data_IF_406162016838
#
_entry.id   IF_406162016838
#
_cell.length_a   1.000
_cell.length_b   1.000
_cell.length_c   1.000
_cell.angle_alpha   90.00
_cell.angle_beta   90.00
_cell.angle_gamma   90.00
#
_symmetry.space_group_name_H-M   'P 1'
#
loop_
_entity.id
_entity.type
_entity.pdbx_description
1 polymer ?
#
# COMPACT_ATOMS: atom_id res chain seq x y z
N UNK A 1 -9.34 -2.41 3.95
CA UNK A 1 -8.83 -3.24 3.86
C UNK A 1 -10.14 -4.04 3.20
N UNK A 2 -10.63 -5.18 2.19
CA UNK A 2 -11.54 -5.64 1.85
C UNK A 2 -11.40 -7.44 1.76
N UNK A 3 -10.88 -8.02 2.43
CA UNK A 3 -10.45 -9.38 3.26
C UNK A 3 -11.74 -9.97 3.62
N UNK A 4 -12.45 -11.21 4.06
CA UNK A 4 -13.31 -11.49 4.84
C UNK A 4 -12.72 -11.69 6.42
N UNK A 5 -11.23 -12.05 6.16
CA UNK A 5 -10.28 -12.26 7.05
C UNK A 5 -8.80 -11.24 6.98
N UNK A 6 -9.72 -9.84 7.20
CA UNK A 6 -8.92 -9.09 7.06
C UNK A 6 -7.61 -8.88 8.28
N UNK A 7 -8.53 -9.24 9.35
CA UNK A 7 -7.70 -9.31 10.87
C UNK A 7 -6.33 -9.97 10.97
N UNK A 8 -6.80 -11.03 10.67
CA UNK A 8 -5.13 -12.59 10.67
C UNK A 8 -4.73 -12.05 9.36
N UNK A 9 -4.90 -11.53 8.52
CA UNK A 9 -3.80 -10.93 7.72
C UNK A 9 -3.40 -9.80 8.15
N UNK A 10 -3.93 -8.35 8.53
CA UNK A 10 -2.86 -7.70 9.16
C UNK A 10 -2.02 -8.18 10.51
N UNK A 11 -2.34 -8.76 11.24
CA UNK A 11 -2.28 -9.55 12.45
C UNK A 11 -0.73 -10.03 11.78
N UNK A 12 -0.80 -10.67 10.75
CA UNK A 12 0.39 -11.49 10.07
C UNK A 12 1.45 -10.98 9.61
N UNK A 13 1.10 -9.69 8.86
CA UNK A 13 2.06 -8.83 8.60
C UNK A 13 2.40 -7.86 9.72
N UNK A 14 1.74 -7.66 10.76
CA UNK A 14 2.32 -6.85 12.02
C UNK A 14 3.60 -7.93 12.19
N UNK A 15 3.04 -9.14 12.93
CA UNK A 15 4.05 -10.16 13.09
C UNK A 15 5.85 -10.01 12.34
N UNK A 16 5.73 -9.68 10.85
CA UNK A 16 6.49 -9.67 10.09
C UNK A 16 6.66 -8.50 10.19
N UNK A 17 6.71 -7.53 10.78
CA UNK A 17 7.24 -6.69 10.87
C UNK A 17 8.18 -6.33 12.16
N UNK A 18 7.67 -6.79 13.51
CA UNK A 18 8.12 -6.76 14.97
C UNK A 18 9.84 -7.38 15.06
N UNK A 19 10.43 -8.29 14.43
CA UNK A 19 11.86 -8.92 14.25
C UNK A 19 12.14 -8.23 13.18
N UNK A 20 11.93 -7.26 12.54
CA UNK A 20 12.54 -6.31 11.45
C UNK A 20 13.23 -5.00 12.40
N UNK A 21 12.54 -4.81 13.72
CA UNK A 21 12.75 -3.77 14.14
C UNK A 21 11.99 -2.61 14.18
N UNK A 22 10.86 -2.87 13.28
CA UNK A 22 9.64 -1.78 13.04
C UNK A 22 8.34 -1.87 13.61
N UNK A 23 7.91 -0.94 14.05
CA UNK A 23 6.80 -0.32 15.38
C UNK A 23 5.58 -0.40 14.29
N UNK A 24 4.93 -1.98 13.73
CA UNK A 24 3.70 -1.80 12.55
C UNK A 24 2.42 -1.21 13.39
N UNK A 25 1.78 -0.24 12.36
CA UNK A 25 0.23 -0.12 12.61
C UNK A 25 -0.42 -0.52 11.35
N UNK A 26 -1.88 -0.86 11.48
CA UNK A 26 -2.31 -1.37 10.81
C UNK A 26 -4.20 -0.66 10.96
N UNK A 27 -4.82 -0.42 9.86
CA UNK A 27 -6.16 -0.11 10.18
C UNK A 27 -6.97 -1.07 10.85
N UNK A 28 -7.83 -1.33 11.21
CA UNK A 28 -9.24 -1.88 12.09
C UNK A 28 -8.75 -3.13 12.92
N UNK A 29 -7.05 -2.82 13.11
CA UNK A 29 -6.72 -3.36 14.44
C UNK A 29 -6.17 -1.75 15.52
N UNK A 30 -5.60 -0.86 15.09
CA UNK A 30 -5.08 -0.10 16.15
C UNK A 30 -5.82 0.80 16.10
N UNK A 31 -6.83 1.16 15.12
CA UNK A 31 -8.41 2.32 14.77
C UNK A 31 -9.25 1.37 14.21
N UNK A 32 -10.01 0.80 15.15
CA UNK A 32 -11.33 -0.29 14.85
C UNK A 32 -12.23 0.80 14.48
N UNK A 33 -13.36 0.43 13.50
CA UNK A 33 -14.38 1.40 13.32
C UNK A 33 -15.15 1.74 14.16
N UNK A 34 -15.20 3.03 14.40
CA UNK A 34 -16.01 3.42 16.12
C UNK A 34 -17.49 3.15 15.80
N UNK A 35 -18.48 3.04 17.06
CA UNK A 35 -19.83 3.46 16.76
C UNK A 35 -20.27 4.24 16.07
N UNK A 36 -21.24 4.81 15.38
CA UNK A 36 -21.86 5.75 14.62
C UNK A 36 -23.74 5.63 14.87
N UNK A 37 -23.96 6.92 14.93
CA UNK A 37 -25.52 6.96 14.55
C UNK A 37 -26.13 6.48 13.21
N UNK A 38 -25.34 6.63 11.88
CA UNK A 38 -25.71 6.21 10.46
C UNK A 38 -24.01 6.00 10.10
N UNK A 39 -24.23 5.43 8.63
CA UNK A 39 -23.44 4.80 7.86
C UNK A 39 -22.13 5.51 7.62
N UNK A 40 -23.13 6.81 7.02
CA UNK A 40 -21.88 7.83 6.80
C UNK A 40 -21.28 8.66 7.26
N UNK A 41 -21.69 8.87 8.84
CA UNK A 41 -21.00 9.09 10.12
C UNK A 41 -19.45 8.27 10.05
N UNK A 42 -20.11 6.96 10.08
CA UNK A 42 -19.23 5.83 10.47
C UNK A 42 -17.88 5.66 9.70
N UNK A 43 -18.25 6.01 8.06
CA UNK A 43 -17.37 5.86 6.72
C UNK A 43 -16.50 7.24 7.00
N UNK A 44 -16.73 8.45 7.33
CA UNK A 44 -16.26 9.29 7.94
C UNK A 44 -15.51 9.59 9.10
N UNK A 45 -15.51 8.70 10.57
CA UNK A 45 -14.65 8.67 11.00
C UNK A 45 -13.86 7.39 10.91
N UNK A 46 -14.02 6.41 9.93
CA UNK A 46 -12.99 5.15 9.74
C UNK A 46 -11.99 6.33 9.03
N UNK A 47 -12.22 7.40 7.77
CA UNK A 47 -11.19 7.79 6.77
C UNK A 47 -10.34 8.43 7.81
N UNK A 48 -11.21 9.28 9.10
CA UNK A 48 -10.49 10.25 9.87
C UNK A 48 -9.41 9.83 10.50
N UNK A 49 -9.79 7.92 10.89
CA UNK A 49 -8.96 7.39 11.90
C UNK A 49 -7.43 6.50 11.15
N UNK A 50 -8.08 6.38 9.55
CA UNK A 50 -7.03 6.26 8.84
C UNK A 50 -5.91 7.43 9.05
N UNK A 51 -6.34 8.33 8.48
CA UNK A 51 -5.44 9.68 8.48
C UNK A 51 -4.62 9.94 9.39
N UNK A 52 -5.22 9.67 10.80
CA UNK A 52 -4.52 9.91 11.94
C UNK A 52 -3.53 8.89 11.86
N UNK A 53 -3.38 7.74 11.87
CA UNK A 53 -2.47 6.40 11.63
C UNK A 53 -1.81 7.28 10.90
N UNK A 54 -1.80 7.49 9.63
CA UNK A 54 -0.81 7.80 9.03
C UNK A 54 0.54 8.76 9.60
N UNK A 55 -0.56 9.69 10.08
CA UNK A 55 0.09 10.92 10.49
C UNK A 55 0.65 10.43 12.11
N UNK A 56 0.83 9.47 12.37
CA UNK A 56 1.33 8.89 13.84
C UNK A 56 2.56 7.98 13.08
N UNK A 57 3.10 8.02 11.63
CA UNK A 57 3.74 7.22 11.35
C UNK A 57 5.09 7.67 10.69
N UNK A 58 6.55 7.31 10.59
CA UNK A 58 7.56 7.82 9.82
C UNK A 58 7.65 7.23 8.17
N UNK A 59 6.76 6.10 8.19
CA UNK A 59 6.73 5.61 6.88
C UNK A 59 5.36 4.70 6.89
N UNK A 60 4.92 4.62 5.41
CA UNK A 60 4.08 3.48 5.11
C UNK A 60 4.36 2.24 3.69
N UNK A 61 4.10 1.60 3.85
CA UNK A 61 4.46 0.18 3.75
C UNK A 61 2.72 0.03 2.40
N UNK A 62 2.67 0.20 1.35
CA UNK A 62 0.95 -0.14 0.42
C UNK A 62 1.39 -1.05 -0.60
N UNK A 63 0.25 -1.92 -0.27
CA UNK A 63 -0.05 -2.92 -1.04
C UNK A 63 -0.31 -2.14 -2.54
N UNK A 64 -0.29 -1.84 -3.87
CA UNK A 64 -0.38 -1.47 -4.77
C UNK A 64 -0.36 -2.90 -5.67
N UNK A 65 -1.01 -3.80 -5.55
CA UNK A 65 -1.78 -4.61 -6.42
C UNK A 65 -2.89 -4.08 -7.01
N UNK A 66 -3.20 -4.47 -8.38
CA UNK A 66 -4.64 -4.10 -8.88
C UNK A 66 -5.57 -4.52 -8.31
N UNK A 67 -6.98 -3.86 -8.01
CA UNK A 67 -7.69 -4.18 -7.31
C UNK A 67 -9.43 -3.51 -8.19
N UNK A 68 -10.02 -4.17 -8.55
CA UNK A 68 -10.95 -4.11 -9.44
C UNK A 68 -11.29 -3.31 -10.37
N UNK A 69 -9.76 -3.72 -11.34
CA UNK A 69 -9.79 -3.12 -12.21
C UNK A 69 -7.86 -2.92 -12.82
N UNK A 70 -7.18 -2.59 -13.67
CA UNK A 70 -5.67 -2.30 -13.94
C UNK A 70 -5.26 -1.71 -13.07
N UNK A 71 -5.52 -0.74 -12.37
CA UNK A 71 -4.75 0.11 -10.84
C UNK A 71 -4.91 -0.22 -9.75
N UNK A 72 -3.85 -0.01 -8.85
CA UNK A 72 -4.44 -0.23 -7.30
C UNK A 72 -5.27 0.50 -6.52
N UNK A 73 -5.71 0.45 -5.66
CA UNK A 73 -6.86 0.44 -4.74
C UNK A 73 -7.09 1.93 -4.85
N UNK A 74 -7.78 2.58 -5.19
CA UNK A 74 -8.10 4.15 -5.10
C UNK A 74 -7.69 4.68 -3.47
N UNK A 75 -8.54 4.00 -2.55
CA UNK A 75 -8.20 4.41 -0.98
C UNK A 75 -6.85 4.40 -0.31
N UNK A 76 -5.97 3.09 -0.98
CA UNK A 76 -4.87 3.63 -0.90
C UNK A 76 -3.66 3.92 -1.39
N UNK A 77 -4.00 4.50 -2.97
CA UNK A 77 -3.29 5.77 -3.68
C UNK A 77 -3.48 6.70 -3.05
N UNK A 78 -4.87 7.48 -2.01
CA UNK A 78 -5.16 8.33 -1.27
C UNK A 78 -4.07 8.33 -0.03
N UNK A 79 -4.07 7.15 0.55
CA UNK A 79 -3.30 6.98 1.37
C UNK A 79 -1.52 7.50 1.37
N UNK A 80 -1.35 6.98 -0.20
CA UNK A 80 -0.06 7.18 -0.89
C UNK A 80 0.71 8.91 -1.03
N UNK A 81 -0.59 9.25 -1.29
CA UNK A 81 -0.73 10.81 -1.39
C UNK A 81 -0.23 11.80 -0.82
N UNK A 82 -1.45 11.28 0.50
CA UNK A 82 -0.93 12.04 1.80
C UNK A 82 0.44 11.89 3.04
N UNK A 83 0.32 10.30 2.77
CA UNK A 83 1.99 10.16 2.95
C UNK A 83 3.20 10.86 2.31
N UNK A 84 3.00 11.26 1.23
CA UNK A 84 3.88 12.12 0.32
C UNK A 84 3.87 13.60 0.47
N UNK A 85 3.06 13.74 0.91
CA UNK A 85 2.54 15.03 1.24
C UNK A 85 2.70 15.79 2.40
N UNK A 86 2.85 14.34 3.69
CA UNK A 86 3.50 14.54 4.92
C UNK A 86 5.09 14.64 5.08
N UNK A 87 6.04 14.03 3.61
CA UNK A 87 6.90 13.44 3.90
C UNK A 87 7.76 12.48 4.67
N UNK A 88 6.91 12.09 4.29
CA UNK A 88 6.69 10.15 4.78
C UNK A 88 7.79 9.19 4.11
N UNK A 89 8.52 8.50 4.42
CA UNK A 89 9.04 7.19 3.59
C UNK A 89 7.94 6.33 3.05
N UNK A 90 7.81 6.04 1.47
CA UNK A 90 7.30 5.20 0.66
C UNK A 90 7.75 4.00 1.11
N UNK A 91 7.25 2.94 1.36
CA UNK A 91 7.70 1.72 0.30
C UNK A 91 5.98 0.87 -0.05
N UNK A 92 6.59 0.33 -1.19
CA UNK A 92 5.33 -0.45 -1.65
C UNK A 92 5.47 -1.76 -2.59
N UNK A 93 4.35 -2.32 -3.11
CA UNK A 93 4.91 -3.69 -3.53
C UNK A 93 3.26 -4.29 -4.43
N UNK A 94 3.64 -4.80 -5.33
CA UNK A 94 2.57 -5.34 -6.04
C UNK A 94 2.87 -7.07 -6.39
N UNK A 95 1.47 -7.26 -6.07
CA UNK A 95 1.51 -8.97 -6.49
C UNK A 95 1.62 -9.06 -8.25
N UNK A 96 1.04 -8.16 -8.75
CA UNK A 96 0.95 -8.47 -10.56
C UNK A 96 2.37 -8.02 -11.27
N UNK A 97 2.83 -8.80 -11.98
CA UNK A 97 4.25 -8.82 -12.64
C UNK A 97 3.83 -7.92 -13.98
N UNK A 98 2.90 -7.29 -13.97
CA UNK A 98 2.74 -6.84 -15.68
C UNK A 98 2.99 -5.17 -14.95
N UNK A 99 3.45 -4.74 -16.17
CA UNK A 99 3.52 -2.59 -16.61
C UNK A 99 1.67 -2.53 -16.39
N UNK A 100 1.56 -1.47 -16.11
CA UNK A 100 0.02 -0.84 -16.41
C UNK A 100 -0.33 -1.11 -18.16
N UNK A 101 0.64 -0.33 -19.03
CA UNK A 101 0.49 -1.00 -20.15
C UNK A 101 -0.21 -1.92 -20.47
N UNK A 102 0.62 -2.93 -20.37
CA UNK A 102 0.17 -4.29 -20.90
C UNK A 102 -1.17 -5.17 -19.78
N UNK A 103 -1.83 -4.22 -18.50
CA UNK A 103 -2.86 -4.52 -17.70
C UNK A 103 -4.14 -3.65 -18.92
N UNK A 104 -3.80 -2.73 -19.39
CA UNK A 104 -4.83 -1.57 -19.66
C UNK A 104 -5.09 -2.06 -21.36
N UNK A 105 -3.97 -2.74 -22.44
CA UNK A 105 -3.69 -3.71 -23.36
C UNK A 105 -4.97 -4.73 -23.30
N UNK A 106 -4.96 -5.24 -22.24
CA UNK A 106 -5.86 -6.89 -22.29
C UNK A 106 -7.36 -6.13 -22.91
N UNK A 107 -7.88 -4.98 -22.54
CA UNK A 107 -9.45 -4.40 -22.44
C UNK A 107 -8.98 -3.08 -23.10
N UNK A 108 -8.78 -2.77 -24.21
CA UNK A 108 -8.09 -1.03 -24.61
C UNK A 108 -9.56 -0.05 -24.39
N UNK A 109 -9.50 0.94 -23.75
CA UNK A 109 -10.48 2.04 -23.81
C UNK A 109 -10.68 3.20 -24.81
N UNK A 110 -9.28 2.71 -25.79
CA UNK A 110 -8.85 4.10 -27.01
C UNK A 110 -8.69 5.25 -26.17
N UNK A 111 -8.21 5.68 -24.99
CA UNK A 111 -7.48 6.87 -24.36
C UNK A 111 -5.96 6.29 -24.30
N UNK A 112 -5.30 7.22 -23.95
CA UNK A 112 -3.63 7.30 -24.11
C UNK A 112 -3.29 6.48 -22.73
N UNK A 113 -2.00 5.63 -23.12
CA UNK A 113 -1.58 4.60 -22.07
C UNK A 113 -0.32 5.77 -21.87
N UNK A 114 -0.26 5.25 -20.24
CA UNK A 114 1.46 5.84 -20.07
C UNK A 114 2.14 4.31 -19.72
N UNK A 115 2.80 4.24 -21.14
CA UNK A 115 3.84 3.45 -21.35
C UNK A 115 5.32 3.55 -21.06
N UNK A 116 5.66 3.57 -19.62
CA UNK A 116 6.70 3.58 -18.92
C UNK A 116 7.52 3.04 -18.38
N UNK A 117 6.75 1.39 -18.47
CA UNK A 117 7.40 0.07 -17.88
C UNK A 117 6.70 0.15 -16.29
N UNK A 118 6.18 0.93 -15.68
CA UNK A 118 5.52 1.03 -14.39
C UNK A 118 4.50 0.68 -14.19
N UNK A 119 4.47 -0.17 -12.82
CA UNK A 119 3.64 -1.10 -12.31
C UNK A 119 2.17 0.02 -12.20
N UNK A 120 1.88 1.26 -12.30
CA UNK A 120 0.72 1.81 -12.37
C UNK A 120 1.08 3.62 -12.56
N UNK A 121 0.30 4.42 -12.57
CA UNK A 121 0.13 5.38 -12.78
C UNK A 121 1.79 5.69 -12.54
N UNK A 122 2.11 7.70 -13.27
CA UNK A 122 3.58 7.62 -13.10
C UNK A 122 3.82 8.48 -11.67
N UNK A 123 2.41 9.12 -11.45
CA UNK A 123 2.25 9.55 -9.72
C UNK A 123 2.55 8.98 -8.97
N UNK A 124 2.45 7.39 -8.64
CA UNK A 124 2.78 6.58 -8.01
C UNK A 124 3.99 6.32 -7.41
N UNK A 125 4.38 5.86 -8.45
CA UNK A 125 5.84 5.14 -7.97
C UNK A 125 6.73 6.50 -8.50
N UNK A 126 6.41 7.77 -9.12
CA UNK A 126 7.45 8.82 -8.66
C UNK A 126 7.30 9.06 -7.37
N UNK A 127 5.86 9.34 -7.17
CA UNK A 127 5.92 9.74 -5.31
C UNK A 127 6.73 8.78 -4.45
N UNK A 128 6.46 7.67 -4.67
CA UNK A 128 7.30 6.64 -3.79
C UNK A 128 9.02 6.78 -3.88
N UNK A 129 9.25 6.76 -5.14
CA UNK A 129 10.87 7.37 -5.76
C UNK A 129 11.29 8.65 -5.29
N UNK A 130 10.33 9.50 -5.10
CA UNK A 130 10.26 11.07 -4.43
C UNK A 130 10.19 10.82 -3.22
N UNK A 131 10.23 9.81 -2.21
CA UNK A 131 9.92 9.77 -1.50
C UNK A 131 11.60 9.01 -0.40
N UNK A 132 12.39 8.40 -1.53
CA UNK A 132 13.71 7.86 -0.91
C UNK A 132 13.21 6.22 -0.44
N UNK A 133 11.69 6.19 -1.58
CA UNK A 133 11.01 4.62 -0.82
C UNK A 133 11.46 3.47 -2.23
N UNK A 134 10.93 2.67 -2.01
CA UNK A 134 11.27 1.45 -3.02
C UNK A 134 9.88 1.24 -3.30
N UNK A 135 9.43 0.88 -4.41
CA UNK A 135 8.53 -0.03 -4.82
C UNK A 135 9.19 -1.60 -5.49
N UNK A 136 8.46 -2.89 -5.16
CA UNK A 136 8.61 -4.19 -5.53
C UNK A 136 7.63 -4.42 -6.44
N UNK A 137 7.96 -5.52 -7.53
CA UNK A 137 7.24 -5.79 -8.72
C UNK A 137 7.55 -7.56 -8.41
N UNK A 138 6.60 -8.25 -7.98
CA UNK A 138 6.62 -9.77 -7.87
C UNK A 138 7.60 -9.81 -9.85
N UNK A 139 8.40 -11.28 -9.41
CA UNK A 139 8.54 -11.22 -11.44
C UNK A 139 7.41 -12.44 -12.07
N UNK A 140 6.44 -13.22 -10.82
CA UNK A 140 5.38 -13.95 -11.39
C UNK A 140 4.32 -13.71 -10.39
N UNK A 141 3.22 -14.20 -11.16
CA UNK A 141 1.64 -14.41 -10.20
C UNK A 141 1.58 -14.72 -9.08
N UNK A 142 1.47 -14.07 -8.20
CA UNK A 142 0.38 -14.52 -6.88
C UNK A 142 -0.33 -15.48 -7.07
N UNK A 143 -0.28 -16.93 -6.28
CA UNK A 143 -1.55 -17.82 -6.34
C UNK A 143 -2.76 -17.30 -5.65
N UNK A 144 -2.54 -16.26 -4.78
CA UNK A 144 -3.15 -15.23 -3.96
C UNK A 144 -2.22 -14.12 -3.16
N UNK A 145 -2.85 -12.78 -4.29
CA UNK A 145 -1.96 -12.05 -4.31
C UNK A 145 -2.37 -10.95 -2.69
N UNK A 146 -3.43 -11.35 -2.69
CA UNK A 146 -3.72 -10.85 -1.68
C UNK A 146 -3.62 -11.12 -0.30
N UNK A 147 -3.01 -12.39 -0.02
CA UNK A 147 -2.80 -13.17 1.31
C UNK A 147 -1.00 -13.38 1.01
N UNK A 148 -0.84 -12.93 0.00
CA UNK A 148 1.30 -13.33 -0.41
C UNK A 148 1.97 -12.57 0.79
N UNK A 149 2.47 -13.27 1.70
CA UNK A 149 3.34 -12.70 2.64
C UNK A 149 4.51 -12.20 2.15
N UNK A 150 5.04 -12.94 1.24
CA UNK A 150 6.44 -13.00 0.71
C UNK A 150 6.46 -11.93 0.13
N UNK A 151 6.14 -11.09 -0.55
CA UNK A 151 6.11 -10.43 -1.23
C UNK A 151 6.11 -8.84 -0.56
N UNK A 152 5.00 -9.01 0.73
CA UNK A 152 5.41 -8.18 2.25
C UNK A 152 5.90 -7.98 2.65
N UNK A 153 6.73 -9.42 3.07
CA UNK A 153 8.15 -9.28 3.71
C UNK A 153 9.45 -8.49 3.10
N UNK A 154 9.57 -9.27 1.88
CA UNK A 154 10.95 -8.54 1.06
C UNK A 154 10.39 -7.36 1.05
N UNK A 155 9.30 -6.13 1.13
CA UNK A 155 9.49 -4.99 0.65
C UNK A 155 9.34 -4.49 2.59
N UNK A 156 8.69 -5.46 3.31
CA UNK A 156 9.39 -5.05 5.00
C UNK A 156 10.54 -4.82 5.18
N UNK A 157 11.26 -6.14 4.61
CA UNK A 157 12.57 -5.87 5.29
C UNK A 157 13.53 -4.64 4.64
N UNK A 158 13.07 -4.35 3.09
CA UNK A 158 13.70 -2.62 2.71
C UNK A 158 13.09 -2.11 3.18
N UNK A 159 12.02 -1.88 3.65
CA UNK A 159 11.83 -0.55 4.97
C UNK A 159 12.70 -0.49 5.68
N UNK A 160 13.22 -1.90 6.67
CA UNK A 160 13.30 -1.19 7.67
C UNK A 160 14.91 -1.03 7.57
N UNK A 161 15.75 -1.42 6.53
CA UNK A 161 16.90 -1.34 6.27
C UNK A 161 17.20 0.23 5.53
N UNK A 162 16.39 0.88 5.31
CA UNK A 162 16.02 2.00 4.75
C UNK A 162 16.45 2.91 6.08
N UNK A 163 15.02 2.50 6.66
CA UNK A 163 14.83 3.46 8.13
C UNK A 163 15.83 3.64 8.89
N UNK A 164 16.76 2.37 9.38
CA UNK A 164 17.87 1.96 10.37
C UNK A 164 18.88 3.02 9.43
N UNK A 165 18.98 3.67 8.44
CA UNK A 165 20.05 4.01 7.41
C UNK A 165 19.82 5.41 7.73
N UNK A 166 18.80 6.13 8.00
CA UNK A 166 18.94 7.06 8.49
C UNK A 166 19.18 8.14 9.16
N UNK A 167 19.63 9.08 9.33
CA UNK A 167 19.91 9.79 10.40
C UNK A 167 19.15 10.82 11.00
N UNK A 168 19.10 10.14 12.97
CA UNK A 168 17.93 10.69 13.38
C UNK A 168 18.08 11.98 14.04
#
# INVERSE_FOLDING_TARGET
MFLPDALEVLAAKKRICLPLGLEPVAPLIDTPPPPAATARARAFAIAAGNEALIRSCVAVIANLSPFRGVSADVGTVYEVGLARGLGLALFAYTCDPRDYAARVLADPDGLDIEDFGLSDNLMIEGGIAGAGGTFLRVSAPSADPWRDLGTFTACARAAAAALAARPR
#
